data_IF_283425382276
#
_entry.id   IF_283425382276
#
_cell.length_a   1.000
_cell.length_b   1.000
_cell.length_c   1.000
_cell.angle_alpha   90.00
_cell.angle_beta   90.00
_cell.angle_gamma   90.00
#
_symmetry.space_group_name_H-M   'P 1'
#
loop_
_entity.id
_entity.type
_entity.pdbx_description
1 polymer ?
#
# COMPACT_ATOMS: atom_id res chain seq x y z
N UNK A 1 -3.05 -14.68 16.84
CA UNK A 1 -4.37 -14.34 15.63
C UNK A 1 -4.01 -14.74 13.62
N UNK A 2 -4.18 -15.75 13.33
CA UNK A 2 -3.62 -15.72 11.85
C UNK A 2 -4.38 -14.71 10.85
N UNK A 3 -3.75 -13.88 10.98
CA UNK A 3 -4.28 -12.39 10.35
C UNK A 3 -4.76 -12.76 8.63
N UNK A 4 -6.06 -13.53 8.16
CA UNK A 4 -6.45 -14.04 7.11
C UNK A 4 -6.25 -12.07 6.11
N UNK A 5 -6.11 -12.12 5.04
CA UNK A 5 -6.25 -11.06 4.12
C UNK A 5 -7.83 -11.21 4.17
N UNK A 6 -8.40 -9.48 4.14
CA UNK A 6 -9.42 -8.80 3.81
C UNK A 6 -10.06 -9.45 2.13
N UNK A 7 -10.63 -10.01 2.50
CA UNK A 7 -11.12 -10.62 0.39
C UNK A 7 -11.54 -9.28 -0.30
N UNK A 8 -12.06 -8.88 -0.01
CA UNK A 8 -12.62 -7.71 -0.82
C UNK A 8 -12.68 -6.35 0.11
N UNK A 9 -11.17 -5.30 0.56
CA UNK A 9 -11.07 -4.14 1.15
C UNK A 9 -12.15 -3.41 1.00
N UNK A 10 -12.15 -2.62 -0.50
CA UNK A 10 -13.37 -1.75 -0.93
C UNK A 10 -14.76 -2.04 -0.32
N UNK A 11 -15.20 -2.81 -0.61
CA UNK A 11 -16.29 -3.18 -0.20
C UNK A 11 -16.91 -3.51 1.34
N UNK A 12 -15.66 -3.54 2.32
CA UNK A 12 -15.91 -3.77 3.49
C UNK A 12 -15.82 -2.39 4.31
N UNK A 13 -14.64 -1.36 3.59
CA UNK A 13 -14.99 -0.10 3.36
C UNK A 13 -16.23 0.53 3.29
N UNK A 14 -16.64 0.57 2.12
CA UNK A 14 -18.27 0.82 1.84
C UNK A 14 -19.16 0.24 2.87
N UNK A 15 -19.40 -0.85 3.47
CA UNK A 15 -20.42 -1.04 4.29
C UNK A 15 -19.98 -0.31 5.72
N UNK A 16 -18.65 -0.35 6.27
CA UNK A 16 -18.23 -0.31 7.33
C UNK A 16 -18.61 1.55 7.41
N UNK A 17 -18.24 2.03 6.29
CA UNK A 17 -18.83 3.82 6.27
C UNK A 17 -20.46 3.67 6.04
N UNK A 18 -20.93 2.87 5.43
CA UNK A 18 -22.63 3.10 5.16
C UNK A 18 -23.44 2.96 6.65
N UNK A 19 -22.90 2.06 7.38
CA UNK A 19 -23.19 1.88 8.67
C UNK A 19 -22.96 2.82 10.22
N UNK A 20 -21.95 3.65 9.50
CA UNK A 20 -21.65 4.54 10.34
C UNK A 20 -21.75 5.62 10.24
N UNK A 21 -23.03 6.18 9.09
CA UNK A 21 -23.01 7.55 8.86
C UNK A 21 -24.53 7.09 9.29
N UNK A 22 -25.36 6.08 8.75
CA UNK A 22 -26.45 5.44 9.11
C UNK A 22 -26.94 5.65 10.88
N UNK A 23 -26.08 5.04 11.54
CA UNK A 23 -25.80 5.27 13.06
C UNK A 23 -25.44 6.61 13.57
N UNK A 24 -25.13 7.47 12.72
CA UNK A 24 -24.97 8.96 12.82
C UNK A 24 -26.61 10.08 11.97
N UNK A 25 -27.17 9.00 11.87
CA UNK A 25 -29.03 9.43 11.25
C UNK A 25 -28.62 9.61 9.70
N UNK A 26 -27.76 9.55 8.66
CA UNK A 26 -27.10 10.36 7.42
C UNK A 26 -27.91 8.26 6.96
N UNK A 27 -29.08 8.45 5.92
CA UNK A 27 -29.04 7.53 5.15
C UNK A 27 -29.36 7.62 3.57
N UNK A 28 -28.28 6.69 3.56
CA UNK A 28 -27.66 6.05 1.95
C UNK A 28 -28.91 5.70 1.27
N UNK A 29 -29.59 6.27 0.28
CA UNK A 29 -30.89 6.57 -0.25
C UNK A 29 -30.36 5.36 -1.26
N UNK A 30 -29.55 6.03 -2.86
CA UNK A 30 -29.01 5.55 -3.90
C UNK A 30 -27.87 4.65 -3.73
N UNK A 31 -27.63 3.63 -4.99
CA UNK A 31 -26.47 3.15 -4.84
C UNK A 31 -25.01 3.86 -4.87
N UNK A 32 -23.90 3.18 -4.44
CA UNK A 32 -22.72 3.86 -4.30
C UNK A 32 -21.76 3.61 -5.31
N UNK A 33 -21.54 4.79 -6.27
CA UNK A 33 -21.25 4.38 -7.60
C UNK A 33 -19.79 5.03 -7.54
N UNK A 34 -18.57 4.14 -7.86
CA UNK A 34 -17.16 4.56 -8.07
C UNK A 34 -16.49 5.54 -9.45
N UNK A 35 -16.85 7.08 -9.37
CA UNK A 35 -16.68 7.79 -10.61
C UNK A 35 -14.94 7.92 -10.60
N UNK A 36 -14.47 8.06 -11.64
CA UNK A 36 -13.55 8.84 -11.72
C UNK A 36 -13.27 10.24 -12.41
N UNK A 37 -14.80 10.76 -12.35
CA UNK A 37 -14.53 12.31 -12.58
C UNK A 37 -14.41 13.22 -11.71
N UNK A 38 -13.35 13.97 -11.67
CA UNK A 38 -12.38 14.70 -10.63
C UNK A 38 -13.45 15.83 -10.96
N UNK A 39 -14.20 16.51 -10.78
CA UNK A 39 -15.43 17.29 -10.76
C UNK A 39 -16.14 17.58 -9.71
N UNK A 40 -15.83 16.56 -8.61
CA UNK A 40 -16.84 16.31 -7.08
C UNK A 40 -16.24 17.58 -6.40
N UNK A 41 -16.73 18.15 -5.48
CA UNK A 41 -16.64 18.88 -4.21
C UNK A 41 -16.31 18.11 -3.03
N UNK A 42 -15.19 18.17 -2.55
CA UNK A 42 -14.24 17.70 -1.37
C UNK A 42 -14.96 17.83 -0.15
N UNK A 43 -15.47 17.01 0.20
CA UNK A 43 -16.68 17.14 1.53
C UNK A 43 -15.78 16.78 2.97
N UNK A 44 -14.85 16.23 3.07
CA UNK A 44 -13.57 15.56 4.06
C UNK A 44 -12.23 15.27 3.45
N UNK A 45 -11.22 15.61 3.99
CA UNK A 45 -10.10 14.85 4.22
C UNK A 45 -9.01 14.66 5.14
N UNK A 46 -8.94 12.99 4.75
CA UNK A 46 -8.25 12.30 6.40
C UNK A 46 -6.65 12.24 6.15
N UNK A 47 -6.04 12.84 6.76
CA UNK A 47 -4.43 12.56 6.34
C UNK A 47 -4.35 11.55 7.52
N UNK A 48 -3.31 10.09 6.59
CA UNK A 48 -2.30 9.57 7.80
C UNK A 48 -1.66 9.42 8.50
N UNK A 49 -1.68 9.24 9.59
CA UNK A 49 0.06 9.61 10.53
C UNK A 49 1.19 9.59 9.34
N UNK A 50 2.18 10.50 10.24
CA UNK A 50 3.55 10.59 8.95
C UNK A 50 4.44 9.48 8.62
N UNK A 51 5.29 9.45 8.11
CA UNK A 51 6.38 8.20 7.52
C UNK A 51 6.47 7.62 8.49
N UNK A 52 7.35 8.25 9.40
CA UNK A 52 8.50 8.13 10.20
C UNK A 52 7.45 6.89 11.31
N UNK A 53 6.35 7.37 11.54
CA UNK A 53 5.64 6.19 11.97
C UNK A 53 4.80 5.21 11.62
N UNK A 54 4.39 5.47 10.35
CA UNK A 54 4.22 4.11 9.27
C UNK A 54 5.40 3.22 9.60
N UNK A 55 7.10 3.69 9.04
CA UNK A 55 7.93 2.78 9.02
C UNK A 55 7.91 2.20 10.40
N UNK A 56 7.72 2.91 11.53
CA UNK A 56 8.63 2.24 12.94
C UNK A 56 7.49 1.04 13.16
N UNK A 57 6.44 1.10 12.90
CA UNK A 57 5.08 0.07 13.10
C UNK A 57 5.71 -1.43 11.62
N UNK A 58 5.86 -0.72 10.40
CA UNK A 58 6.25 -1.66 9.50
C UNK A 58 7.59 -2.50 9.92
N UNK A 59 8.45 -2.01 10.63
CA UNK A 59 9.43 -2.50 10.76
C UNK A 59 9.21 -3.21 12.69
N UNK A 60 8.74 -2.85 13.27
CA UNK A 60 8.12 -3.94 14.62
C UNK A 60 7.50 -4.38 14.62
N UNK A 61 6.31 -4.58 13.99
CA UNK A 61 5.35 -5.14 13.58
C UNK A 61 5.53 -6.36 12.52
N UNK A 62 6.38 -5.92 11.42
CA UNK A 62 6.54 -6.98 10.19
C UNK A 62 5.35 -7.16 9.77
N UNK A 63 4.67 -5.69 9.43
CA UNK A 63 2.82 -6.06 8.66
C UNK A 63 3.15 -5.53 7.50
N UNK A 64 2.95 -6.61 6.69
CA UNK A 64 3.45 -7.08 5.23
C UNK A 64 2.66 -6.36 4.48
N UNK A 65 1.31 -5.52 4.98
CA UNK A 65 0.37 -4.86 4.15
C UNK A 65 1.59 -3.07 4.23
N UNK A 66 1.96 -3.04 5.01
CA UNK A 66 2.99 -1.67 4.46
C UNK A 66 4.05 -1.62 3.64
N UNK A 67 4.61 -2.96 3.48
CA UNK A 67 5.69 -2.75 3.05
C UNK A 67 5.24 -3.07 1.67
N UNK A 68 4.28 -3.44 1.06
CA UNK A 68 3.56 -3.91 -0.42
C UNK A 68 2.83 -2.13 -0.59
N UNK A 69 2.43 -1.54 0.63
CA UNK A 69 1.72 -0.18 0.16
C UNK A 69 2.54 0.85 0.26
N UNK A 70 3.94 0.79 0.97
CA UNK A 70 5.05 2.07 0.79
C UNK A 70 5.82 1.55 -0.43
N UNK A 71 5.62 0.55 -1.30
CA UNK A 71 6.32 -0.20 -2.50
C UNK A 71 5.49 0.85 -3.55
N UNK A 72 4.48 0.41 -3.43
CA UNK A 72 3.54 0.97 -4.78
C UNK A 72 3.36 2.40 -4.33
N UNK A 73 2.98 3.06 -3.49
CA UNK A 73 3.58 4.32 -3.43
C UNK A 73 4.63 5.10 -4.02
N UNK A 74 5.37 4.66 -3.22
CA UNK A 74 7.12 4.88 -3.72
C UNK A 74 7.24 4.85 -5.60
N UNK A 75 6.56 3.83 -6.20
CA UNK A 75 6.55 4.01 -7.44
C UNK A 75 5.71 4.54 -8.37
N UNK A 76 4.34 5.04 -7.48
CA UNK A 76 3.67 6.28 -7.71
C UNK A 76 4.27 7.71 -8.03
N UNK A 77 4.51 8.10 -6.87
CA UNK A 77 5.80 9.33 -6.99
C UNK A 77 6.73 9.18 -7.51
N UNK A 78 7.51 8.14 -8.17
CA UNK A 78 8.83 8.06 -8.97
C UNK A 78 8.49 8.00 -10.41
N UNK A 79 7.78 7.76 -10.74
CA UNK A 79 7.53 6.62 -11.87
C UNK A 79 5.73 6.99 -12.65
N UNK A 80 5.04 7.47 -11.61
CA UNK A 80 3.43 7.63 -11.89
C UNK A 80 2.79 6.40 -12.33
N UNK A 81 3.01 5.14 -11.51
CA UNK A 81 2.45 3.50 -11.80
C UNK A 81 2.56 3.06 -10.24
N UNK A 82 1.27 3.41 -8.93
CA UNK A 82 1.49 2.29 -8.39
C UNK A 82 1.40 1.16 -8.54
N UNK A 83 2.61 0.12 -9.19
CA UNK A 83 2.19 -0.79 -9.15
C UNK A 83 3.80 -1.73 -8.22
N UNK A 84 3.43 -3.31 -7.61
CA UNK A 84 4.58 -3.72 -7.35
C UNK A 84 5.71 -3.81 -7.91
N UNK A 85 5.23 -4.27 -9.30
CA UNK A 85 6.57 -4.57 -10.70
C UNK A 85 7.17 -3.15 -10.64
N UNK A 86 6.40 -2.26 -10.87
CA UNK A 86 6.96 -0.50 -10.94
C UNK A 86 8.28 -0.54 -9.89
N UNK A 87 7.59 -0.87 -8.66
CA UNK A 87 8.22 -0.15 -7.49
C UNK A 87 9.32 -1.27 -7.43
N UNK A 88 9.30 -2.31 -7.34
CA UNK A 88 10.78 -3.50 -7.17
C UNK A 88 11.65 -3.07 -8.45
N UNK A 89 11.03 -2.92 -9.89
CA UNK A 89 12.17 -1.92 -10.46
C UNK A 89 12.91 -0.82 -10.79
N UNK A 90 12.48 -0.28 -9.34
CA UNK A 90 12.45 0.90 -9.34
C UNK A 90 13.69 1.35 -8.04
N UNK A 91 13.50 0.23 -7.13
CA UNK A 91 14.30 -0.02 -5.81
C UNK A 91 15.58 -1.17 -6.39
N UNK A 92 15.78 -1.64 -7.05
CA UNK A 92 16.57 -2.85 -7.64
C UNK A 92 17.59 -1.37 -8.64
N UNK A 93 16.84 -0.24 -9.42
CA UNK A 93 18.13 0.49 -10.25
C UNK A 93 18.55 1.50 -9.22
N UNK A 94 17.79 2.19 -7.69
CA UNK A 94 18.22 2.53 -6.70
C UNK A 94 19.31 1.86 -6.04
N UNK A 95 19.13 0.60 -5.99
CA UNK A 95 20.14 0.12 -5.45
C UNK A 95 21.58 -0.15 -5.62
N UNK A 96 21.17 -0.53 -7.35
CA UNK A 96 22.17 -0.80 -8.33
C UNK A 96 23.38 0.62 -8.21
N UNK A 97 22.57 1.43 -8.30
CA UNK A 97 23.33 3.24 -8.27
C UNK A 97 24.17 3.06 -7.41
N UNK A 98 24.16 2.52 -6.43
CA UNK A 98 24.35 2.52 -4.82
C UNK A 98 25.37 1.25 -4.72
N UNK A 99 26.04 1.04 -6.06
CA UNK A 99 26.77 -0.18 -5.93
C UNK A 99 26.47 -1.59 -5.22
N UNK A 100 25.21 -1.86 -5.28
CA UNK A 100 24.59 -3.15 -4.65
C UNK A 100 24.85 -3.89 -6.59
N UNK A 101 25.63 -5.23 -6.48
CA UNK A 101 25.30 -5.96 -6.76
C UNK A 101 23.47 -6.36 -7.62
N UNK A 102 23.16 -6.38 -8.60
CA UNK A 102 21.87 -6.85 -9.12
C UNK A 102 21.62 -8.00 -9.22
N UNK A 103 22.57 -8.89 -9.12
CA UNK A 103 22.21 -10.55 -8.78
C UNK A 103 22.87 -10.92 -6.99
N UNK A 104 22.96 -9.87 -6.28
CA UNK A 104 23.13 -9.88 -4.88
C UNK A 104 21.60 -9.82 -4.04
N UNK A 105 20.67 -9.23 -4.87
CA UNK A 105 18.90 -8.43 -4.27
C UNK A 105 18.68 -9.57 -5.50
N UNK A 106 17.76 -9.85 -5.09
CA UNK A 106 15.70 -10.84 -5.92
C UNK A 106 15.12 -9.88 -5.07
N UNK A 107 14.72 -8.41 -5.24
CA UNK A 107 13.48 -8.61 -4.64
C UNK A 107 11.82 -8.70 -6.02
N UNK A 108 10.68 -9.23 -5.39
CA UNK A 108 9.44 -9.13 -5.61
C UNK A 108 8.35 -8.93 -5.00
N UNK A 109 8.07 -8.59 -3.98
CA UNK A 109 7.10 -7.68 -3.41
C UNK A 109 7.92 -6.84 -2.16
N UNK A 110 7.24 -6.29 -1.61
CA UNK A 110 7.36 -4.85 -0.90
C UNK A 110 7.56 -5.66 0.69
N UNK A 111 6.66 -6.82 0.91
CA UNK A 111 7.26 -7.64 2.40
C UNK A 111 7.75 -8.07 2.63
N UNK A 112 8.23 -9.26 1.76
CA UNK A 112 9.39 -10.04 2.06
C UNK A 112 8.45 -11.56 2.05
N UNK A 113 7.15 -12.03 1.90
CA UNK A 113 6.75 -12.88 1.85
C UNK A 113 6.75 -13.93 0.37
N UNK A 114 7.43 -13.25 -0.20
CA UNK A 114 7.54 -13.88 -1.72
C UNK A 114 8.48 -15.05 -1.40
N UNK A 115 8.42 -16.54 -1.65
CA UNK A 115 9.81 -17.54 -1.54
C UNK A 115 10.90 -17.11 -2.45
N UNK A 116 10.45 -15.93 -3.55
CA UNK A 116 11.03 -15.72 -4.64
C UNK A 116 12.21 -14.83 -4.32
N UNK A 117 12.11 -13.93 -3.22
CA UNK A 117 12.89 -13.64 -2.34
C UNK A 117 14.15 -13.67 -2.09
N UNK A 118 14.98 -12.87 -2.45
CA UNK A 118 16.93 -13.33 -2.46
C UNK A 118 17.42 -12.77 -2.07
N UNK A 119 18.37 -12.78 -0.96
CA UNK A 119 19.86 -11.54 -0.37
C UNK A 119 20.64 -12.32 -0.23
N UNK A 120 21.74 -12.06 -0.11
CA UNK A 120 23.16 -12.58 0.40
C UNK A 120 23.71 -11.81 1.63
N UNK A 121 23.87 -12.50 2.26
CA UNK A 121 24.63 -11.49 3.61
C UNK A 121 25.95 -11.05 2.95
N UNK A 122 26.27 -10.44 2.38
CA UNK A 122 27.36 -9.42 1.91
C UNK A 122 26.76 -8.07 0.85
N UNK A 123 25.63 -8.08 0.85
CA UNK A 123 24.59 -7.51 -0.16
C UNK A 123 24.91 -5.69 1.09
#
# INVERSE_FOLDING_TARGET
TISGAMPNPFQVLQQSLERRLQASGITIKNEVVVSSNNQQQVLHSYASPNMDSLVYWFMQKSINLYGEALLKTLAQQKNGIGSTDAGVQWMRKYWQERGIDVNALRMVDGSGLSPLNRNTAYT
#
